data_IF_181085553063
#
_entry.id   IF_181085553063
#
_cell.length_a   1.000
_cell.length_b   1.000
_cell.length_c   1.000
_cell.angle_alpha   90.00
_cell.angle_beta   90.00
_cell.angle_gamma   90.00
#
_symmetry.space_group_name_H-M   'P 1'
#
loop_
_entity.id
_entity.type
_entity.pdbx_description
1 polymer ?
#
# COMPACT_ATOMS: atom_id res chain seq x y z
N UNK A 1 27.54 67.17 -6.78
CA UNK A 1 28.37 67.63 -7.85
C UNK A 1 29.18 66.83 -8.55
N UNK A 2 29.56 66.57 -9.70
CA UNK A 2 29.98 65.65 -10.24
C UNK A 2 30.81 64.38 -10.81
N UNK A 3 29.83 63.53 -11.16
CA UNK A 3 30.36 62.14 -11.70
C UNK A 3 31.52 62.35 -12.76
N UNK A 4 32.85 61.33 -13.07
CA UNK A 4 33.73 61.13 -14.08
C UNK A 4 33.82 59.10 -13.84
N UNK A 5 34.54 59.03 -15.12
CA UNK A 5 33.63 58.07 -15.55
C UNK A 5 34.08 56.78 -16.51
N UNK A 6 33.34 55.55 -16.87
CA UNK A 6 33.81 55.00 -18.09
C UNK A 6 34.31 53.81 -17.80
N UNK A 7 34.04 52.71 -18.00
CA UNK A 7 34.40 51.35 -19.12
C UNK A 7 33.76 50.46 -19.18
N UNK A 8 33.05 50.42 -20.77
CA UNK A 8 32.54 49.09 -21.03
C UNK A 8 31.77 48.26 -20.06
N UNK A 9 30.27 47.24 -21.17
CA UNK A 9 29.97 45.92 -21.02
C UNK A 9 30.49 45.06 -22.19
N UNK A 10 31.07 43.94 -21.71
CA UNK A 10 31.42 43.01 -22.79
C UNK A 10 30.58 41.67 -22.68
N UNK A 11 30.58 41.54 -23.98
CA UNK A 11 29.24 40.46 -24.69
C UNK A 11 29.42 39.17 -23.76
N UNK A 12 28.59 38.33 -23.69
CA UNK A 12 28.34 37.17 -23.97
C UNK A 12 27.10 36.20 -23.84
N UNK A 13 26.37 35.85 -24.87
CA UNK A 13 25.00 35.66 -24.97
C UNK A 13 24.23 34.50 -24.14
N UNK A 14 22.91 34.45 -24.25
CA UNK A 14 21.46 33.82 -24.16
C UNK A 14 22.01 31.99 -24.14
N UNK A 15 21.34 31.21 -23.44
CA UNK A 15 21.18 29.69 -24.56
C UNK A 15 20.59 29.57 -24.78
N UNK A 16 20.71 30.18 -26.89
CA UNK A 16 20.04 29.40 -27.81
C UNK A 16 19.92 27.97 -27.71
N UNK A 17 18.82 27.76 -27.48
CA UNK A 17 18.53 26.21 -27.97
C UNK A 17 18.73 26.26 -29.35
N UNK A 18 19.35 24.97 -29.81
CA UNK A 18 19.45 24.27 -31.15
C UNK A 18 18.73 23.02 -31.14
N UNK A 19 18.08 22.74 -31.02
CA UNK A 19 17.82 21.42 -32.11
C UNK A 19 18.24 21.06 -33.43
N UNK A 20 19.48 20.59 -33.02
CA UNK A 20 20.56 20.57 -34.70
C UNK A 20 19.66 18.93 -35.29
N UNK A 21 19.37 19.22 -35.87
CA UNK A 21 18.68 17.90 -37.26
C UNK A 21 20.09 17.36 -37.69
N UNK A 22 20.27 16.31 -37.03
CA UNK A 22 21.38 15.00 -38.12
C UNK A 22 21.24 13.74 -37.65
N UNK A 23 21.31 13.06 -38.94
CA UNK A 23 20.54 11.93 -38.60
C UNK A 23 20.40 11.25 -37.43
N UNK A 24 19.17 10.32 -36.68
CA UNK A 24 18.98 9.36 -36.10
C UNK A 24 20.18 8.78 -34.92
N UNK A 25 20.55 9.60 -34.23
CA UNK A 25 21.88 9.73 -33.57
C UNK A 25 21.73 8.11 -32.44
N UNK A 26 22.77 7.83 -32.08
CA UNK A 26 22.76 6.35 -31.10
C UNK A 26 21.82 6.83 -30.01
N UNK A 27 21.81 7.89 -29.29
CA UNK A 27 20.93 8.21 -28.32
C UNK A 27 19.57 7.92 -28.49
N UNK A 28 19.02 7.92 -29.84
CA UNK A 28 17.59 7.85 -30.06
C UNK A 28 17.17 6.45 -30.09
N UNK A 29 18.68 5.52 -30.92
CA UNK A 29 18.45 4.13 -30.64
C UNK A 29 18.43 3.95 -29.41
N UNK A 30 19.41 3.97 -28.27
CA UNK A 30 19.20 3.88 -26.74
C UNK A 30 18.51 3.99 -25.94
N UNK A 31 17.66 4.84 -26.52
CA UNK A 31 16.17 5.42 -25.85
C UNK A 31 15.16 4.00 -26.22
N UNK A 32 14.98 4.06 -27.36
CA UNK A 32 14.27 3.33 -28.12
C UNK A 32 14.15 1.71 -27.27
N UNK A 33 15.15 0.81 -27.17
CA UNK A 33 16.07 -0.24 -26.87
C UNK A 33 15.39 -0.30 -25.54
N UNK A 34 15.63 1.10 -24.79
CA UNK A 34 15.43 0.72 -23.35
C UNK A 34 13.86 0.90 -23.40
N UNK A 35 13.13 1.37 -23.99
CA UNK A 35 11.23 1.42 -23.89
C UNK A 35 10.99 -0.38 -23.70
N UNK A 36 12.07 -1.16 -25.41
CA UNK A 36 11.39 -1.99 -25.55
C UNK A 36 11.55 -3.29 -24.63
N UNK A 37 13.11 -2.70 -24.06
CA UNK A 37 13.42 -3.82 -22.88
C UNK A 37 12.27 -3.54 -22.19
N UNK A 38 12.00 -2.39 -21.04
CA UNK A 38 11.04 -2.32 -19.94
C UNK A 38 9.77 -3.03 -20.29
N UNK A 39 9.24 -3.05 -22.15
CA UNK A 39 8.01 -3.62 -22.12
C UNK A 39 8.15 -4.93 -22.13
N UNK A 40 9.25 -5.20 -22.47
CA UNK A 40 9.06 -7.01 -21.86
C UNK A 40 9.07 -7.68 -20.59
N UNK A 41 10.63 -6.83 -20.15
CA UNK A 41 10.68 -7.23 -18.57
C UNK A 41 9.40 -6.92 -17.94
N UNK A 42 8.44 -6.43 -18.48
CA UNK A 42 6.96 -6.44 -18.07
C UNK A 42 6.38 -7.43 -17.69
N UNK A 43 7.06 -8.60 -18.55
CA UNK A 43 6.30 -9.99 -19.03
C UNK A 43 7.13 -11.11 -18.82
N UNK A 44 7.96 -10.62 -18.14
CA UNK A 44 8.88 -11.99 -17.23
C UNK A 44 10.11 -12.03 -16.95
N UNK A 45 10.27 -11.42 -15.33
CA UNK A 45 11.58 -12.54 -14.58
C UNK A 45 11.13 -12.23 -13.01
N UNK A 46 10.82 -13.78 -12.65
CA UNK A 46 10.77 -14.24 -11.23
C UNK A 46 10.05 -14.69 -10.80
N UNK A 47 10.36 -15.77 -11.20
CA UNK A 47 9.98 -17.73 -9.52
C UNK A 47 9.83 -18.46 -10.96
N UNK A 48 10.91 -19.70 -10.71
CA UNK A 48 10.77 -20.91 -10.95
C UNK A 48 9.79 -21.65 -9.90
N UNK A 49 8.78 -21.31 -9.55
CA UNK A 49 7.36 -21.69 -9.06
C UNK A 49 6.22 -22.05 -9.86
N UNK A 50 5.47 -22.61 -9.81
CA UNK A 50 3.86 -22.95 -10.62
C UNK A 50 3.54 -21.81 -10.35
N UNK A 51 3.03 -20.75 -10.88
CA UNK A 51 2.58 -19.72 -11.14
C UNK A 51 1.32 -19.40 -10.31
N UNK A 52 0.83 -19.00 -9.40
CA UNK A 52 0.15 -18.59 -8.69
C UNK A 52 -0.38 -17.44 -9.47
N UNK A 53 -1.12 -17.27 -10.63
CA UNK A 53 -2.14 -16.85 -11.02
C UNK A 53 -3.11 -16.19 -10.68
N UNK A 54 -2.98 -15.53 -9.30
CA UNK A 54 -4.08 -14.79 -8.82
C UNK A 54 -4.31 -13.78 -10.27
N UNK A 55 -5.99 -13.90 -10.15
CA UNK A 55 -6.25 -13.36 -11.70
C UNK A 55 -6.66 -12.35 -10.65
N UNK A 56 -5.90 -10.96 -11.27
CA UNK A 56 -6.36 -9.61 -11.42
C UNK A 56 -7.27 -9.23 -11.98
N UNK A 57 -8.49 -10.13 -12.21
CA UNK A 57 -9.83 -9.66 -12.62
C UNK A 57 -10.01 -8.08 -12.00
N UNK A 58 -9.22 -7.05 -12.82
CA UNK A 58 -9.81 -6.10 -12.93
C UNK A 58 -11.17 -5.58 -13.03
N UNK A 59 -12.28 -6.04 -11.87
CA UNK A 59 -13.55 -5.88 -11.65
C UNK A 59 -13.92 -4.64 -11.99
N UNK A 60 -13.88 -4.52 -13.42
CA UNK A 60 -14.64 -3.55 -14.16
C UNK A 60 -16.44 -3.01 -13.86
N UNK A 61 -16.56 -3.82 -12.57
CA UNK A 61 -18.16 -3.72 -12.10
C UNK A 61 -18.38 -2.14 -11.10
N UNK A 62 -19.64 -1.62 -10.90
CA UNK A 62 -19.96 -0.59 -10.22
C UNK A 62 -18.89 -0.34 -8.98
N UNK A 63 -18.57 0.20 -8.35
CA UNK A 63 -17.65 0.04 -7.22
C UNK A 63 -19.03 -0.66 -5.61
N UNK A 64 -18.33 -1.14 -5.01
CA UNK A 64 -19.20 -2.28 -4.24
C UNK A 64 -20.04 -1.08 -3.28
N UNK A 65 -21.35 -0.84 -3.39
CA UNK A 65 -21.51 0.32 -2.15
C UNK A 65 -20.50 0.20 -0.69
N UNK A 66 -20.18 1.27 -0.24
CA UNK A 66 -19.67 1.33 1.14
C UNK A 66 -20.57 1.57 1.68
N UNK A 67 -20.37 1.06 2.96
CA UNK A 67 -21.06 1.15 4.12
C UNK A 67 -21.39 2.55 4.41
N UNK A 68 -22.38 3.18 4.59
CA UNK A 68 -22.78 4.81 4.98
C UNK A 68 -22.71 4.45 6.50
N UNK A 69 -22.59 6.19 7.52
CA UNK A 69 -22.33 6.37 8.66
C UNK A 69 -24.32 5.34 9.05
N UNK A 70 -25.07 5.85 8.59
CA UNK A 70 -26.70 5.01 8.73
C UNK A 70 -26.53 3.56 9.07
N UNK A 71 -25.92 2.74 7.93
CA UNK A 71 -26.00 1.76 8.10
C UNK A 71 -25.37 0.73 9.28
N UNK A 72 -24.64 1.59 10.24
CA UNK A 72 -24.36 1.36 11.60
C UNK A 72 -25.49 1.42 12.33
N UNK A 73 -26.25 2.13 12.30
CA UNK A 73 -27.71 2.63 12.99
C UNK A 73 -28.47 0.78 12.77
N UNK A 74 -28.60 0.46 11.47
CA UNK A 74 -29.75 -0.41 11.14
C UNK A 74 -28.53 -1.59 12.23
N UNK A 75 -27.48 -1.95 11.73
CA UNK A 75 -26.77 -3.15 12.11
C UNK A 75 -25.62 -2.64 13.27
N UNK A 76 -25.78 -2.22 14.78
CA UNK A 76 -24.78 -2.21 15.53
C UNK A 76 -23.51 -3.19 15.48
N UNK A 77 -22.35 -2.20 16.01
CA UNK A 77 -20.98 -2.93 15.75
C UNK A 77 -21.15 -4.26 16.73
N UNK A 78 -21.68 -3.80 18.26
CA UNK A 78 -21.53 -5.05 19.07
C UNK A 78 -22.40 -5.91 18.45
N UNK A 79 -23.25 -5.95 17.35
CA UNK A 79 -24.03 -6.72 17.59
C UNK A 79 -24.02 -7.50 16.10
N UNK A 80 -23.04 -6.92 15.37
CA UNK A 80 -22.62 -7.17 13.69
C UNK A 80 -21.75 -9.15 14.51
N UNK A 81 -20.56 -8.47 15.44
CA UNK A 81 -20.19 -9.80 15.73
C UNK A 81 -20.57 -11.42 16.08
N UNK A 82 -21.93 -10.71 16.25
CA UNK A 82 -22.81 -12.26 17.22
C UNK A 82 -23.38 -12.74 16.25
N UNK A 83 -24.24 -11.49 15.52
CA UNK A 83 -24.95 -12.07 14.37
C UNK A 83 -23.97 -12.85 12.86
N UNK A 84 -22.63 -12.84 12.83
CA UNK A 84 -22.23 -13.53 12.61
C UNK A 84 -21.66 -14.66 12.74
N UNK A 85 -21.73 -15.17 14.07
CA UNK A 85 -21.10 -16.49 14.51
C UNK A 85 -22.37 -16.91 14.51
N UNK A 86 -23.53 -16.59 15.21
CA UNK A 86 -25.13 -17.02 15.09
C UNK A 86 -25.39 -17.73 12.99
N UNK A 87 -24.97 -16.90 12.48
CA UNK A 87 -24.81 -17.29 11.07
C UNK A 87 -23.98 -18.32 10.34
N UNK A 88 -23.27 -18.90 11.17
CA UNK A 88 -21.49 -19.88 11.31
C UNK A 88 -22.54 -20.76 12.30
N UNK A 89 -23.75 -21.05 12.78
CA UNK A 89 -24.34 -22.02 13.60
C UNK A 89 -23.30 -22.21 15.09
N UNK A 90 -23.08 -21.07 15.31
CA UNK A 90 -22.51 -20.80 16.70
C UNK A 90 -23.66 -20.58 18.01
N UNK A 91 -23.93 -21.03 18.90
CA UNK A 91 -25.24 -20.56 20.44
C UNK A 91 -24.38 -19.97 21.09
N UNK A 92 -25.11 -18.52 21.64
CA UNK A 92 -24.83 -18.22 23.30
C UNK A 92 -24.60 -19.24 24.00
N UNK A 93 -23.78 -20.03 24.44
CA UNK A 93 -22.97 -20.67 26.27
C UNK A 93 -22.49 -22.15 25.30
N UNK A 94 -21.86 -21.88 23.81
CA UNK A 94 -21.78 -23.29 22.95
C UNK A 94 -19.91 -22.47 23.10
N UNK A 95 -19.11 -23.52 23.37
CA UNK A 95 -17.75 -23.35 22.58
C UNK A 95 -17.64 -23.32 21.13
N UNK A 96 -16.43 -22.85 20.62
CA UNK A 96 -16.04 -23.04 19.77
C UNK A 96 -15.63 -24.42 19.16
N UNK A 97 -15.92 -24.82 17.95
CA UNK A 97 -15.13 -26.18 17.32
C UNK A 97 -15.98 -27.47 17.68
N UNK A 98 -15.50 -28.45 16.60
CA UNK A 98 -16.11 -30.04 16.61
C UNK A 98 -16.09 -30.61 18.00
N UNK A 99 -14.47 -31.07 18.33
CA UNK A 99 -14.68 -31.65 18.96
C UNK A 99 -14.43 -31.62 20.73
N UNK A 100 -14.01 -29.79 20.85
CA UNK A 100 -14.15 -29.52 22.55
C UNK A 100 -14.74 -28.26 22.49
N UNK A 101 -16.22 -28.56 22.82
CA UNK A 101 -17.19 -27.19 22.96
C UNK A 101 -17.18 -26.77 24.16
N UNK A 102 -15.74 -26.19 24.75
CA UNK A 102 -15.81 -25.59 26.00
C UNK A 102 -15.49 -24.57 25.73
N UNK A 103 -16.53 -23.57 26.65
CA UNK A 103 -16.61 -22.52 26.57
C UNK A 103 -15.24 -21.29 27.65
N UNK A 104 -14.40 -21.16 26.76
CA UNK A 104 -12.84 -20.45 27.03
C UNK A 104 -12.76 -19.20 27.68
N UNK A 105 -13.07 -19.13 28.50
CA UNK A 105 -12.90 -17.05 29.14
C UNK A 105 -11.46 -16.73 28.59
N UNK A 106 -11.63 -15.46 27.48
CA UNK A 106 -10.77 -15.13 26.88
C UNK A 106 -9.86 -14.39 28.37
N UNK A 107 -8.47 -15.23 27.87
CA UNK A 107 -7.42 -14.51 28.62
C UNK A 107 -7.02 -13.17 28.91
N UNK A 108 -7.22 -12.45 30.37
CA UNK A 108 -6.83 -11.12 30.72
C UNK A 108 -5.58 -11.30 30.90
N UNK A 109 -4.93 -10.45 30.39
CA UNK A 109 -3.34 -10.01 30.11
C UNK A 109 -3.18 -9.43 31.34
N UNK A 110 -2.26 -9.50 32.38
CA UNK A 110 -1.91 -8.75 33.65
C UNK A 110 -0.97 -8.28 32.96
N UNK A 111 -1.13 -6.42 32.56
CA UNK A 111 0.13 -5.48 32.33
C UNK A 111 1.17 -5.88 33.26
N UNK A 112 2.46 -6.34 32.79
CA UNK A 112 3.44 -6.63 33.91
C UNK A 112 4.22 -4.88 33.92
N UNK A 113 4.25 -4.37 35.21
CA UNK A 113 5.04 -3.08 35.46
C UNK A 113 6.60 -2.84 34.59
N UNK A 114 7.07 -2.14 34.53
CA UNK A 114 8.26 -1.90 33.90
C UNK A 114 9.05 -1.86 35.40
N UNK A 115 10.61 -2.89 34.85
CA UNK A 115 11.74 -2.94 35.83
C UNK A 115 11.48 -3.64 37.25
N UNK A 116 10.36 -4.84 36.63
CA UNK A 116 10.02 -5.95 37.86
C UNK A 116 10.73 -6.97 37.17
N UNK A 117 11.65 -7.69 38.59
CA UNK A 117 12.25 -9.12 38.42
C UNK A 117 11.18 -10.38 37.57
N UNK A 118 12.14 -10.75 37.08
CA UNK A 118 10.78 -12.31 37.31
C UNK A 118 10.97 -12.91 38.73
N UNK A 119 9.15 -12.89 38.85
CA UNK A 119 9.27 -13.52 40.15
C UNK A 119 8.46 -12.83 41.14
N UNK A 120 8.71 -11.49 40.71
CA UNK A 120 8.20 -10.05 41.79
C UNK A 120 6.76 -10.38 41.73
N UNK A 121 6.04 -10.12 42.85
CA UNK A 121 4.71 -10.25 42.82
C UNK A 121 4.35 -8.76 42.86
N UNK A 122 3.48 -7.53 41.95
CA UNK A 122 3.31 -6.13 42.64
C UNK A 122 2.37 -6.07 43.89
N UNK A 123 3.06 -5.48 44.87
CA UNK A 123 2.50 -5.26 45.96
C UNK A 123 0.36 -4.28 45.83
#
# INVERSE_FOLDING_TARGET
PAPSPGHTPAASPAPSGTPSEGPLSVEAQAVQELLREARQSQEGEGDNGPPISIPLSLRDGPPRPQPGPQDYAAVPVAAFGLAMLRGMGWSQGEGIGRTFKQVVKPLEHRLRPRGLGLGAEPA
#
